data_IF_117905546306
#
_entry.id   IF_117905546306
#
_cell.length_a   1.000
_cell.length_b   1.000
_cell.length_c   1.000
_cell.angle_alpha   90.00
_cell.angle_beta   90.00
_cell.angle_gamma   90.00
#
_symmetry.space_group_name_H-M   'P 1'
#
loop_
_entity.id
_entity.type
_entity.pdbx_description
1 polymer ?
#
# COMPACT_ATOMS: atom_id res chain seq x y z
N UNK A 1 -3.55 0.91 5.39
CA UNK A 1 -3.80 0.50 3.98
C UNK A 1 -3.31 2.28 3.38
N UNK A 2 -2.00 2.14 2.34
CA UNK A 2 -1.87 3.68 1.96
C UNK A 2 -1.53 3.12 0.63
N UNK A 3 -1.49 4.06 -0.25
CA UNK A 3 -1.37 4.53 -1.57
C UNK A 3 -1.26 5.61 -1.94
N UNK A 4 -0.49 6.01 -3.64
CA UNK A 4 0.18 6.86 -3.86
C UNK A 4 -1.51 7.73 -4.24
N UNK A 5 -2.13 6.45 -4.99
CA UNK A 5 -3.34 7.23 -5.53
C UNK A 5 -4.60 5.97 -5.53
N UNK A 6 -5.78 6.86 -5.39
CA UNK A 6 -7.00 6.19 -5.19
C UNK A 6 -8.02 6.45 -6.09
N UNK A 7 -9.31 6.19 -5.73
CA UNK A 7 -10.62 6.94 -5.73
C UNK A 7 -10.64 8.25 -5.11
N UNK A 8 -11.29 9.25 -6.06
CA UNK A 8 -11.31 10.85 -5.34
C UNK A 8 -12.36 10.40 -3.76
N UNK A 9 -12.13 10.79 -2.57
CA UNK A 9 -12.96 10.42 -1.31
C UNK A 9 -13.87 11.14 -1.55
N UNK A 10 -13.50 12.75 -2.21
CA UNK A 10 -14.67 13.63 -1.93
C UNK A 10 -16.08 13.62 -3.27
N UNK A 11 -15.25 12.65 -4.47
CA UNK A 11 -16.38 12.72 -5.73
C UNK A 11 -15.38 11.44 -6.22
N UNK A 12 -15.38 10.32 -6.07
CA UNK A 12 -14.96 8.68 -6.23
C UNK A 12 -15.44 8.16 -7.79
N UNK A 13 -16.37 8.96 -8.10
CA UNK A 13 -17.16 8.81 -9.45
C UNK A 13 -17.77 7.68 -9.37
N UNK A 14 -18.15 6.97 -10.17
CA UNK A 14 -18.54 5.25 -10.84
C UNK A 14 -17.74 4.04 -10.48
N UNK A 15 -18.46 2.86 -10.67
CA UNK A 15 -18.19 1.92 -11.01
C UNK A 15 -17.55 1.45 -12.15
N UNK A 16 -17.97 2.28 -13.29
CA UNK A 16 -17.19 1.90 -14.47
C UNK A 16 -16.26 3.35 -14.95
N UNK A 17 -17.09 4.72 -14.45
CA UNK A 17 -15.85 5.87 -14.24
C UNK A 17 -15.97 6.28 -13.71
N UNK A 18 -14.70 5.51 -12.73
CA UNK A 18 -14.07 6.58 -11.29
C UNK A 18 -13.60 7.59 -11.25
N UNK A 19 -13.69 8.26 -10.38
CA UNK A 19 -12.45 9.61 -10.93
C UNK A 19 -11.38 9.51 -9.76
N UNK A 20 -9.95 9.00 -10.45
CA UNK A 20 -8.79 9.03 -9.77
C UNK A 20 -8.04 10.63 -8.90
N UNK A 21 -7.42 9.83 -7.71
CA UNK A 21 -6.96 10.94 -7.57
C UNK A 21 -5.14 10.82 -6.98
N UNK A 22 -4.19 11.23 -7.52
CA UNK A 22 -2.77 11.06 -7.05
C UNK A 22 -2.82 12.05 -5.39
N UNK A 23 -2.21 11.02 -4.82
CA UNK A 23 -1.26 12.12 -3.45
C UNK A 23 0.00 12.10 -3.81
N UNK A 24 0.28 13.42 -3.27
CA UNK A 24 1.84 13.82 -2.75
C UNK A 24 1.98 13.13 -1.12
N UNK A 25 3.50 13.01 -0.82
CA UNK A 25 3.94 12.30 0.44
C UNK A 25 3.39 13.27 1.61
N UNK A 26 2.80 13.99 1.72
CA UNK A 26 2.89 15.45 2.46
C UNK A 26 1.08 14.61 2.84
N UNK A 27 0.54 14.97 1.87
CA UNK A 27 -1.21 14.67 1.44
C UNK A 27 -1.39 13.33 2.02
N UNK A 28 -1.21 12.17 1.78
CA UNK A 28 -1.33 11.17 2.63
C UNK A 28 -0.24 10.83 3.76
N UNK A 29 0.64 12.08 4.06
CA UNK A 29 1.37 11.76 5.51
C UNK A 29 2.60 10.55 5.25
N UNK A 30 2.82 9.92 4.47
CA UNK A 30 3.59 8.80 4.75
C UNK A 30 4.90 9.06 5.00
N UNK A 31 5.57 10.37 5.30
CA UNK A 31 6.64 10.21 6.37
C UNK A 31 6.07 10.71 7.58
N UNK A 32 5.09 10.01 8.08
CA UNK A 32 4.17 9.99 9.54
C UNK A 32 3.89 8.74 9.52
N UNK A 33 4.15 7.67 8.80
CA UNK A 33 3.45 6.68 9.06
C UNK A 33 3.69 5.53 10.30
N UNK A 34 4.61 5.63 10.07
CA UNK A 34 5.04 4.82 11.75
C UNK A 34 4.82 5.33 12.76
N UNK A 35 4.52 6.74 12.86
CA UNK A 35 4.09 7.48 14.18
C UNK A 35 2.67 7.77 14.44
N UNK A 36 1.96 7.73 13.22
CA UNK A 36 0.87 7.47 13.42
C UNK A 36 0.08 5.97 13.57
N UNK A 37 0.78 5.47 13.06
CA UNK A 37 0.27 4.05 13.38
C UNK A 37 0.87 3.52 15.24
N UNK A 38 2.01 3.82 15.58
CA UNK A 38 2.33 3.78 17.22
C UNK A 38 1.38 4.95 17.97
N UNK A 39 0.66 6.14 18.03
CA UNK A 39 -0.13 7.00 18.32
C UNK A 39 -1.50 6.11 18.34
N UNK A 40 -2.02 4.95 17.66
CA UNK A 40 -3.29 4.82 17.50
C UNK A 40 -3.30 3.23 18.22
N UNK A 41 -2.09 2.81 18.36
CA UNK A 41 -1.64 1.63 19.39
C UNK A 41 -1.45 1.82 20.71
N UNK A 42 -0.65 3.30 21.24
CA UNK A 42 -1.48 3.89 22.43
C UNK A 42 -2.54 4.01 22.88
N UNK A 43 -2.86 4.69 22.04
CA UNK A 43 -4.82 4.76 22.21
C UNK A 43 -5.41 3.50 22.44
N UNK A 44 -5.07 2.84 21.56
CA UNK A 44 -5.89 1.52 22.45
C UNK A 44 -5.07 0.43 23.24
N UNK A 45 -4.21 0.50 23.37
CA UNK A 45 -3.81 0.05 24.37
C UNK A 45 -4.36 0.40 25.61
N UNK A 46 -4.05 1.72 26.04
CA UNK A 46 -4.82 2.69 27.36
C UNK A 46 -6.14 2.25 27.04
N UNK A 47 -6.96 2.55 26.39
CA UNK A 47 -8.52 2.33 26.43
C UNK A 47 -8.64 0.79 26.83
N UNK A 48 -8.34 0.30 26.40
CA UNK A 48 -8.62 -1.56 26.22
C UNK A 48 -8.01 -2.26 26.96
N UNK A 49 -6.76 -2.06 27.92
CA UNK A 49 -5.82 -2.16 28.61
C UNK A 49 -5.20 -3.58 28.14
N UNK A 50 -4.89 -3.55 26.58
CA UNK A 50 -4.86 -5.06 26.07
C UNK A 50 -3.37 -4.54 24.64
N UNK A 51 -2.53 -6.00 24.91
CA UNK A 51 -1.26 -5.88 23.75
C UNK A 51 -2.10 -5.10 22.29
N UNK A 52 -1.61 -4.38 21.57
CA UNK A 52 -2.20 -4.30 20.58
C UNK A 52 -1.48 -5.11 19.20
N UNK A 53 -2.24 -5.83 18.32
CA UNK A 53 -1.13 -6.64 17.17
C UNK A 53 -2.23 -6.07 16.02
N UNK A 54 -1.22 -5.26 14.87
CA UNK A 54 -2.03 -4.75 13.68
C UNK A 54 -1.92 -5.64 12.51
N UNK A 55 -3.42 -6.25 12.70
CA UNK A 55 -3.75 -7.73 11.41
C UNK A 55 -3.32 -7.42 10.43
N UNK A 56 -3.35 -6.19 9.77
CA UNK A 56 -2.97 -5.45 8.33
C UNK A 56 -2.83 -4.37 8.09
N UNK A 57 -0.76 -4.28 7.83
CA UNK A 57 -0.56 -2.91 7.03
C UNK A 57 -0.31 -3.69 6.06
N UNK A 58 -0.66 -2.75 5.26
CA UNK A 58 -0.46 -2.32 3.29
C UNK A 58 0.22 -1.19 3.56
N UNK A 59 1.31 -0.94 2.29
CA UNK A 59 1.42 -0.15 1.37
C UNK A 59 1.66 -0.38 0.09
N UNK A 60 1.09 0.37 -0.88
CA UNK A 60 1.17 -0.13 -2.01
C UNK A 60 2.23 0.39 -2.82
N UNK A 61 3.21 -0.17 -3.54
CA UNK A 61 4.23 0.38 -4.21
C UNK A 61 3.74 0.93 -5.94
N UNK A 62 2.51 0.86 -6.20
CA UNK A 62 2.34 1.38 -7.54
C UNK A 62 2.50 2.93 -7.57
N UNK A 63 2.67 3.95 -8.33
CA UNK A 63 2.52 5.10 -8.30
C UNK A 63 1.61 5.52 -10.06
N UNK A 64 0.54 6.17 -9.85
CA UNK A 64 0.07 6.81 -10.98
C UNK A 64 0.63 8.39 -11.57
N UNK A 65 0.29 8.51 -12.34
CA UNK A 65 1.00 9.71 -13.17
C UNK A 65 0.22 10.13 -14.28
N UNK A 66 -0.14 11.07 -14.11
CA UNK A 66 -1.45 11.43 -15.71
C UNK A 66 -0.84 12.45 -16.44
N UNK A 67 0.10 11.22 -17.59
CA UNK A 67 1.01 12.02 -18.40
C UNK A 67 0.21 13.31 -19.45
N UNK A 68 -1.08 12.74 -20.00
CA UNK A 68 -1.91 13.20 -21.13
C UNK A 68 -2.96 13.99 -20.06
N UNK A 69 -2.92 14.00 -19.11
CA UNK A 69 -4.07 15.34 -17.91
C UNK A 69 -5.72 14.55 -18.68
N UNK A 70 -6.03 13.04 -19.13
CA UNK A 70 -7.53 13.00 -19.25
C UNK A 70 -8.32 12.21 -17.86
N UNK A 71 -8.07 12.18 -16.50
CA UNK A 71 -8.00 11.76 -15.69
C UNK A 71 -8.01 10.31 -15.59
N UNK A 72 -7.72 8.98 -16.57
CA UNK A 72 -7.89 7.76 -16.57
C UNK A 72 -6.60 7.10 -16.61
N UNK A 73 -6.54 6.17 -15.56
CA UNK A 73 -5.32 5.30 -15.16
C UNK A 73 -5.36 4.28 -16.33
N UNK A 74 -4.14 4.63 -17.07
CA UNK A 74 -3.64 3.72 -18.10
C UNK A 74 -2.36 3.00 -17.95
N UNK A 75 -2.35 1.72 -18.30
CA UNK A 75 -1.35 0.57 -17.99
C UNK A 75 -0.10 1.67 -18.03
N UNK A 76 0.67 2.15 -19.04
CA UNK A 76 1.63 2.57 -19.03
C UNK A 76 2.12 3.90 -18.24
N UNK A 77 1.01 4.59 -17.96
CA UNK A 77 1.27 5.69 -16.58
C UNK A 77 1.10 5.09 -15.43
N UNK A 78 0.96 3.67 -14.98
CA UNK A 78 1.17 2.71 -13.74
C UNK A 78 2.63 2.73 -13.64
N UNK A 79 3.50 2.88 -12.79
CA UNK A 79 4.56 2.57 -12.36
C UNK A 79 4.58 1.63 -11.06
N UNK A 80 4.98 0.33 -11.26
CA UNK A 80 4.30 -0.97 -10.33
C UNK A 80 5.07 -0.10 -9.05
N UNK A 81 6.62 0.08 -9.39
CA UNK A 81 7.65 0.26 -7.68
C UNK A 81 7.71 1.64 -7.85
N UNK A 82 6.86 2.60 -8.54
CA UNK A 82 7.66 4.25 -8.31
C UNK A 82 7.37 4.78 -7.27
N UNK A 83 6.78 3.74 -6.22
CA UNK A 83 6.71 4.23 -4.69
C UNK A 83 7.64 3.22 -3.76
N UNK A 84 8.41 2.28 -4.24
CA UNK A 84 8.85 1.57 -3.78
C UNK A 84 10.24 2.19 -2.63
N UNK A 85 10.67 3.25 -2.33
CA UNK A 85 11.46 3.67 -1.49
C UNK A 85 10.51 4.66 -0.34
N UNK A 86 9.23 5.15 -0.05
CA UNK A 86 8.35 5.18 0.62
C UNK A 86 7.40 4.26 1.34
N UNK A 87 7.49 3.31 0.71
CA UNK A 87 7.01 1.53 0.61
C UNK A 87 8.12 1.32 1.88
N UNK A 88 9.64 0.88 1.47
CA UNK A 88 10.60 0.86 2.60
C UNK A 88 10.49 1.57 3.67
N UNK A 89 10.74 2.88 2.98
CA UNK A 89 10.77 4.22 4.79
C UNK A 89 9.35 3.36 5.35
N UNK A 90 8.32 3.14 4.99
CA UNK A 90 7.00 3.01 5.83
C UNK A 90 7.46 2.31 6.79
N UNK A 91 7.47 0.90 6.38
CA UNK A 91 8.18 -0.36 7.03
C UNK A 91 8.84 -0.09 7.73
N UNK A 92 9.86 0.31 7.57
CA UNK A 92 11.20 0.69 8.35
C UNK A 92 10.61 1.55 9.43
N UNK A 93 9.80 2.86 9.17
CA UNK A 93 9.12 3.09 10.59
C UNK A 93 8.40 2.89 11.40
N UNK A 94 7.41 1.68 10.75
CA UNK A 94 6.82 0.79 11.54
C UNK A 94 8.25 0.03 12.27
N UNK A 95 9.03 -0.84 12.09
CA UNK A 95 9.72 -1.79 12.79
C UNK A 95 10.74 -0.51 13.44
N UNK A 96 11.20 0.22 13.21
CA UNK A 96 12.12 1.56 14.47
C UNK A 96 11.33 2.02 15.25
N UNK A 97 10.10 2.40 14.96
CA UNK A 97 9.17 3.63 15.68
C UNK A 97 8.09 3.18 16.69
N UNK A 98 7.50 1.99 16.55
CA UNK A 98 6.22 1.57 17.01
C UNK A 98 6.68 0.66 18.01
N UNK A 99 6.69 1.30 19.11
CA UNK A 99 6.73 0.61 20.76
C UNK A 99 5.59 0.19 21.35
N UNK A 100 4.29 0.64 20.98
CA UNK A 100 3.03 0.40 21.37
C UNK A 100 2.56 -1.01 20.78
N UNK A 101 2.98 -1.46 19.67
CA UNK A 101 2.57 -2.71 19.13
C UNK A 101 3.44 -3.60 19.75
N UNK A 102 3.13 -4.89 19.79
CA UNK A 102 3.30 -5.90 20.12
C UNK A 102 3.49 -7.33 18.48
N UNK A 103 3.48 -6.55 17.53
CA UNK A 103 3.67 -7.14 16.31
C UNK A 103 2.15 -6.28 15.10
N UNK A 104 2.59 -6.90 14.02
CA UNK A 104 2.13 -6.53 12.88
C UNK A 104 1.85 -7.64 11.83
N UNK A 105 1.01 -7.83 11.00
CA UNK A 105 1.24 -8.01 9.49
C UNK A 105 0.84 -7.75 8.42
N UNK A 106 1.59 -8.22 7.38
CA UNK A 106 1.60 -7.45 6.02
C UNK A 106 -0.09 -8.24 5.52
N UNK A 107 -0.30 -7.55 4.63
CA UNK A 107 -1.74 -7.90 4.56
C UNK A 107 -1.23 -8.79 3.15
N UNK A 108 -0.14 -9.00 1.85
CA UNK A 108 0.15 -9.71 0.76
C UNK A 108 1.50 -10.17 0.69
N UNK A 109 1.96 -11.52 1.13
CA UNK A 109 3.39 -11.97 0.80
C UNK A 109 3.74 -11.36 -1.03
N UNK A 110 3.01 -11.81 -1.45
CA UNK A 110 3.26 -11.85 -2.87
C UNK A 110 1.77 -10.59 -3.69
N UNK A 111 2.53 -10.33 -4.48
CA UNK A 111 1.89 -9.17 -5.44
C UNK A 111 0.78 -9.87 -5.80
N UNK A 112 -0.69 -9.57 -6.25
CA UNK A 112 -2.00 -10.63 -6.04
C UNK A 112 -2.37 -9.62 -7.44
N UNK A 113 -2.27 -10.20 -8.51
CA UNK A 113 -3.25 -9.66 -9.75
C UNK A 113 -4.66 -9.69 -9.41
N UNK A 114 -5.27 -10.33 -8.84
CA UNK A 114 -6.87 -10.43 -8.73
C UNK A 114 -7.19 -10.16 -7.43
N UNK A 115 -5.92 -9.67 -6.48
CA UNK A 115 -6.77 -9.13 -5.09
C UNK A 115 -8.09 -8.37 -4.55
N UNK A 116 -8.18 -7.45 -5.27
CA UNK A 116 -9.57 -6.93 -5.43
C UNK A 116 -10.29 -7.01 -6.78
N UNK A 117 -10.45 -8.11 -7.96
CA UNK A 117 -10.84 -8.36 -9.09
C UNK A 117 -12.26 -8.08 -8.77
N UNK A 118 -13.48 -7.44 -9.29
CA UNK A 118 -14.59 -7.05 -9.21
C UNK A 118 -15.59 -6.57 -7.68
N UNK A 119 -14.07 -6.33 -6.85
CA UNK A 119 -14.73 -5.71 -5.56
C UNK A 119 -14.59 -4.27 -5.61
N UNK A 120 -14.69 -3.64 -4.60
CA UNK A 120 -14.94 -2.11 -4.69
C UNK A 120 -13.09 -1.51 -4.96
N UNK A 121 -12.50 -1.59 -5.70
CA UNK A 121 -11.95 -1.01 -6.60
C UNK A 121 -11.21 0.60 -6.17
N UNK A 122 -10.71 0.69 -4.82
CA UNK A 122 -10.77 1.98 -4.28
C UNK A 122 -9.21 2.15 -4.50
N UNK A 123 -8.60 1.46 -5.32
CA UNK A 123 -6.83 1.91 -4.73
C UNK A 123 -6.76 1.67 -6.39
N UNK A 124 -7.59 1.55 -7.31
CA UNK A 124 -7.44 1.34 -8.86
C UNK A 124 -6.06 0.68 -9.66
N UNK A 125 -6.12 -0.35 -9.80
CA UNK A 125 -4.52 -1.03 -10.19
C UNK A 125 -3.73 -1.10 -9.16
N UNK A 126 -3.37 -0.60 -8.24
CA UNK A 126 -2.55 -0.12 -7.12
C UNK A 126 -3.03 -1.45 -6.36
N UNK A 127 -4.24 -2.31 -5.92
CA UNK A 127 -4.70 -3.04 -5.83
C UNK A 127 -3.56 -4.31 -5.53
N UNK A 128 -2.83 -4.48 -7.29
CA UNK A 128 -2.55 -5.59 -7.60
C UNK A 128 -0.64 -5.69 -6.72
N UNK A 129 -0.46 -4.29 -6.56
CA UNK A 129 1.26 -4.31 -6.14
C UNK A 129 1.38 -4.32 -4.26
N UNK A 130 0.49 -5.15 -3.63
CA UNK A 130 0.35 -4.52 -2.45
C UNK A 130 1.62 -5.62 -1.76
N UNK A 131 2.00 -6.93 -2.25
CA UNK A 131 2.99 -7.76 -2.25
C UNK A 131 4.39 -6.81 -1.82
N UNK A 132 5.37 -7.39 -1.05
CA UNK A 132 6.69 -7.32 -0.83
C UNK A 132 7.07 -7.98 -1.54
N UNK A 133 7.10 -8.87 -1.93
CA UNK A 133 7.38 -10.21 -3.24
C UNK A 133 6.94 -9.95 -4.29
N UNK A 134 7.34 -9.72 -5.57
CA UNK A 134 6.67 -9.36 -6.86
C UNK A 134 7.03 -10.76 -7.80
N UNK A 135 6.55 -10.68 -9.18
CA UNK A 135 6.76 -11.37 -10.02
C UNK A 135 6.41 -10.92 -11.56
N UNK A 136 6.34 -11.50 -12.41
CA UNK A 136 5.72 -11.70 -14.16
C UNK A 136 4.87 -11.89 -13.78
N UNK A 137 3.55 -11.07 -14.03
CA UNK A 137 2.22 -11.74 -14.21
C UNK A 137 1.55 -11.79 -15.44
N UNK A 138 1.53 -13.03 -15.85
CA UNK A 138 0.39 -13.02 -17.08
C UNK A 138 -0.57 -14.57 -16.82
N UNK A 139 -1.91 -13.86 -17.61
CA UNK A 139 -3.23 -14.40 -17.46
C UNK A 139 -3.62 -14.25 -16.10
N UNK A 140 -3.15 -13.45 -15.07
CA UNK A 140 -3.72 -13.08 -13.91
C UNK A 140 -3.08 -14.22 -12.76
N UNK A 141 -1.90 -14.38 -13.29
CA UNK A 141 -1.24 -15.38 -12.31
C UNK A 141 0.44 -15.03 -12.20
N UNK A 142 1.29 -15.35 -11.24
CA UNK A 142 3.23 -15.12 -10.94
C UNK A 142 3.21 -15.94 -11.85
N UNK A 143 3.88 -15.80 -12.89
CA UNK A 143 4.62 -16.44 -13.76
C UNK A 143 6.42 -16.80 -13.78
N UNK A 144 6.52 -15.55 -13.46
CA UNK A 144 7.94 -15.40 -13.62
C UNK A 144 8.80 -15.91 -12.83
N UNK A 145 9.93 -15.29 -12.56
CA UNK A 145 11.18 -15.02 -11.48
C UNK A 145 10.72 -14.27 -10.63
N UNK A 146 10.67 -14.92 -9.38
CA UNK A 146 9.90 -14.32 -7.92
C UNK A 146 11.32 -13.49 -7.43
N UNK A 147 10.94 -11.99 -6.66
CA UNK A 147 11.95 -10.88 -6.89
C UNK A 147 11.28 -10.10 -5.52
N UNK A 148 11.90 -9.89 -4.29
CA UNK A 148 12.13 -9.33 -3.53
C UNK A 148 11.87 -7.92 -3.70
N UNK A 149 11.08 -7.03 -3.18
CA UNK A 149 11.10 -5.86 -3.60
C UNK A 149 11.58 -5.14 -2.67
N UNK A 150 12.84 -4.19 -2.60
CA UNK A 150 13.49 -3.30 -2.13
C UNK A 150 14.03 -4.02 -0.62
N UNK A 151 14.22 -5.24 -0.27
CA UNK A 151 14.79 -5.79 0.72
C UNK A 151 13.42 -5.55 2.13
N UNK A 152 12.64 -5.70 1.62
CA UNK A 152 11.16 -5.93 2.54
C UNK A 152 11.31 -7.08 3.83
N UNK A 153 11.51 -8.14 2.62
CA UNK A 153 11.77 -9.31 3.86
C UNK A 153 13.11 -8.73 5.00
N UNK A 154 14.13 -8.60 4.58
CA UNK A 154 14.83 -8.52 5.32
C UNK A 154 14.28 -7.24 6.78
N UNK A 155 13.69 -6.25 6.23
CA UNK A 155 13.56 -5.10 7.13
C UNK A 155 12.35 -5.48 7.71
N UNK A 156 11.09 -6.55 7.21
CA UNK A 156 9.99 -6.76 8.11
C UNK A 156 10.28 -7.85 9.58
N UNK A 157 11.41 -8.63 8.75
CA UNK A 157 10.99 -10.31 9.49
C UNK A 157 12.79 -10.78 10.23
N UNK A 158 13.69 -9.71 10.00
CA UNK A 158 15.02 -9.07 10.67
C UNK A 158 14.58 -9.13 12.35
#
# INVERSE_FOLDING_TARGET
MIAQFSRDPSNPGTWDNPNPISYNDDEIGINYFGNRVNNLALFLKNNLNKPVFLAYVMLASGSWNDENNDGIIQDNEVNKTGWINEVHNGYSQLMNNTKNLFGFTIMNLFDDPNHDAGGYQFFMQNEYNFGIITSDIQDKQLTGNIKEKDNLLEIIFK
#
